data_IF_982020179896
#
_entry.id   IF_982020179896
#
_cell.length_a   1.000
_cell.length_b   1.000
_cell.length_c   1.000
_cell.angle_alpha   90.00
_cell.angle_beta   90.00
_cell.angle_gamma   90.00
#
_symmetry.space_group_name_H-M   'P 1'
#
loop_
_entity.id
_entity.type
_entity.pdbx_description
1 polymer ?
#
# COMPACT_ATOMS: atom_id res chain seq x y z
N UNK A 1 32.20 -4.73 0.83
CA UNK A 1 30.66 -4.84 1.54
C UNK A 1 29.94 -4.26 0.54
N UNK A 2 28.91 -5.26 0.97
CA UNK A 2 27.93 -5.03 -0.73
C UNK A 2 26.59 -4.26 0.12
N UNK A 3 26.49 -3.18 -0.44
CA UNK A 3 25.23 -2.48 -0.22
C UNK A 3 23.91 -2.31 0.56
N UNK A 4 24.14 -3.93 0.21
CA UNK A 4 22.93 -4.81 1.04
C UNK A 4 23.35 -5.07 2.48
N UNK A 5 24.48 -5.08 3.12
CA UNK A 5 24.58 -5.44 4.14
C UNK A 5 25.19 -4.05 5.32
N UNK A 6 24.99 -3.51 4.34
CA UNK A 6 24.63 -2.21 5.33
C UNK A 6 23.41 -1.89 5.67
N UNK A 7 22.61 -2.20 5.30
CA UNK A 7 21.18 -2.02 5.32
C UNK A 7 20.19 -3.13 6.34
N UNK A 8 21.13 -3.90 6.47
CA UNK A 8 20.67 -5.73 7.45
C UNK A 8 20.11 -5.15 8.50
N UNK A 9 20.94 -4.21 9.23
CA UNK A 9 20.39 -3.75 10.71
C UNK A 9 18.68 -2.74 10.34
N UNK A 10 18.58 -2.37 9.32
CA UNK A 10 17.36 -1.85 8.98
C UNK A 10 16.20 -2.75 8.92
N UNK A 11 16.35 -3.63 8.12
CA UNK A 11 15.18 -4.63 7.86
C UNK A 11 14.57 -5.62 9.19
N UNK A 12 15.56 -5.43 9.98
CA UNK A 12 15.71 -6.10 11.35
C UNK A 12 14.01 -5.30 12.14
N UNK A 13 14.08 -3.99 11.41
CA UNK A 13 12.91 -3.30 12.21
C UNK A 13 11.78 -3.54 11.53
N UNK A 14 11.55 -3.95 10.19
CA UNK A 14 10.53 -3.61 9.80
C UNK A 14 9.45 -4.64 10.43
N UNK A 15 8.22 -4.84 10.50
CA UNK A 15 7.29 -5.60 11.03
C UNK A 15 6.76 -6.39 10.08
N UNK A 16 6.65 -7.86 9.83
CA UNK A 16 6.04 -8.67 9.13
C UNK A 16 5.08 -9.42 9.56
N UNK A 17 4.58 -9.73 8.59
CA UNK A 17 3.17 -10.87 8.65
C UNK A 17 3.76 -12.12 8.73
N UNK A 18 2.98 -12.99 9.83
CA UNK A 18 3.71 -14.43 9.41
C UNK A 18 2.51 -15.38 8.80
N UNK A 19 3.45 -16.20 8.05
CA UNK A 19 2.68 -17.04 7.03
C UNK A 19 1.74 -18.07 8.33
N UNK A 20 0.50 -18.22 7.72
CA UNK A 20 -0.55 -19.05 8.00
C UNK A 20 0.28 -20.67 8.55
N UNK A 21 -0.08 -21.37 9.50
CA UNK A 21 0.61 -22.16 10.37
C UNK A 21 0.19 -24.07 9.18
N UNK A 22 -1.56 -23.26 8.89
CA UNK A 22 -2.19 -24.53 7.88
C UNK A 22 -2.28 -23.73 6.84
N UNK A 23 -2.55 -24.62 5.73
CA UNK A 23 -2.77 -24.66 4.76
C UNK A 23 -4.49 -23.87 4.65
N UNK A 24 -4.42 -22.70 4.17
CA UNK A 24 -6.02 -22.25 4.67
C UNK A 24 -6.92 -22.35 3.20
N UNK A 25 -8.05 -22.87 3.58
CA UNK A 25 -9.09 -23.31 2.23
C UNK A 25 -9.08 -22.10 1.32
N UNK A 26 -9.79 -22.14 0.36
CA UNK A 26 -10.05 -21.42 -1.00
C UNK A 26 -11.19 -20.24 0.04
N UNK A 27 -12.03 -20.96 0.22
CA UNK A 27 -12.88 -20.08 1.24
C UNK A 27 -12.58 -19.16 2.24
N UNK A 28 -11.70 -19.12 3.15
CA UNK A 28 -11.03 -18.52 4.22
C UNK A 28 -10.41 -17.25 3.61
N UNK A 29 -9.64 -17.84 2.60
CA UNK A 29 -8.42 -16.68 1.27
C UNK A 29 -9.39 -16.07 1.05
N UNK A 30 -10.89 -16.25 0.29
CA UNK A 30 -11.77 -15.22 -0.05
C UNK A 30 -12.26 -14.74 0.87
N UNK A 31 -12.48 -15.11 2.18
CA UNK A 31 -13.26 -14.19 3.19
C UNK A 31 -12.24 -12.72 3.83
N UNK A 32 -10.95 -13.60 3.62
CA UNK A 32 -9.63 -12.28 3.42
C UNK A 32 -9.49 -11.17 2.97
N UNK A 33 -9.58 -12.10 1.90
CA UNK A 33 -9.71 -10.58 0.58
C UNK A 33 -10.98 -9.50 0.20
N UNK A 34 -12.23 -10.30 0.91
CA UNK A 34 -13.75 -9.76 0.38
C UNK A 34 -13.16 -8.43 1.48
N UNK A 35 -12.83 -8.81 3.09
CA UNK A 35 -12.43 -7.93 4.44
C UNK A 35 -11.75 -7.11 4.09
N UNK A 36 -10.35 -7.60 3.51
CA UNK A 36 -9.33 -6.55 3.02
C UNK A 36 -10.27 -5.47 1.47
N UNK A 37 -10.80 -5.82 0.73
CA UNK A 37 -11.41 -4.80 -0.27
C UNK A 37 -12.22 -4.21 0.47
N UNK A 38 -13.17 -4.58 1.52
CA UNK A 38 -14.16 -3.75 2.55
C UNK A 38 -13.47 -2.49 2.67
N UNK A 39 -12.08 -3.15 3.53
CA UNK A 39 -11.10 -2.12 4.52
C UNK A 39 -10.69 -0.98 3.60
N UNK A 40 -10.05 -1.82 2.50
CA UNK A 40 -10.05 -0.25 1.05
C UNK A 40 -10.38 0.29 1.08
N UNK A 41 -11.51 0.49 0.34
CA UNK A 41 -12.64 0.92 0.10
C UNK A 41 -13.41 2.52 1.55
N UNK A 42 -13.59 1.74 2.49
CA UNK A 42 -13.81 2.70 3.90
C UNK A 42 -12.55 3.57 3.75
N UNK A 43 -11.19 2.86 3.72
CA UNK A 43 -10.05 4.41 4.09
C UNK A 43 -10.08 5.10 2.85
N UNK A 44 -10.57 4.82 1.45
CA UNK A 44 -10.92 5.56 0.43
C UNK A 44 -11.64 6.71 0.33
N UNK A 45 -12.42 6.69 1.61
CA UNK A 45 -14.14 7.61 2.28
C UNK A 45 -12.89 8.67 3.18
N UNK A 46 -12.08 8.39 3.73
CA UNK A 46 -11.34 9.26 5.08
C UNK A 46 -11.21 10.33 4.47
N UNK A 47 -10.89 11.68 4.75
CA UNK A 47 -10.62 12.60 3.78
C UNK A 47 -8.75 13.46 4.31
N UNK A 48 -8.19 13.22 3.73
CA UNK A 48 -6.64 13.53 4.39
C UNK A 48 -6.89 15.32 4.71
N UNK A 49 -6.47 14.90 5.97
CA UNK A 49 -6.36 15.97 6.79
C UNK A 49 -5.41 17.23 6.24
N UNK A 50 -5.26 18.61 6.44
CA UNK A 50 -4.61 19.61 5.91
C UNK A 50 -4.88 20.01 4.51
N UNK A 51 -5.60 19.16 3.64
CA UNK A 51 -5.62 19.50 2.56
C UNK A 51 -6.06 20.67 1.95
N UNK A 52 -5.49 21.79 1.42
CA UNK A 52 -5.53 23.20 0.90
C UNK A 52 -7.12 23.02 -0.32
N UNK A 53 -7.96 24.23 0.14
CA UNK A 53 -8.97 23.95 -0.91
C UNK A 53 -8.80 24.22 -2.38
N UNK A 54 -7.58 24.64 -3.26
CA UNK A 54 -6.77 24.76 -3.99
C UNK A 54 -5.77 23.52 -4.47
N UNK A 55 -5.72 22.84 -3.76
CA UNK A 55 -4.84 21.59 -3.97
C UNK A 55 -4.98 20.90 -5.26
N UNK A 56 -3.95 20.93 -6.16
CA UNK A 56 -4.29 20.26 -7.33
C UNK A 56 -3.76 18.79 -7.55
N UNK A 57 -4.58 17.76 -8.33
CA UNK A 57 -4.00 16.47 -8.16
C UNK A 57 -3.05 16.41 -9.59
N UNK A 58 -1.73 16.11 -8.74
CA UNK A 58 -0.50 15.84 -9.61
C UNK A 58 -0.22 14.63 -9.98
N UNK A 59 -1.09 13.98 -9.59
CA UNK A 59 -1.35 12.01 -10.28
C UNK A 59 -2.13 12.05 -10.72
N UNK A 60 -3.18 12.57 -11.48
CA UNK A 60 -4.30 12.51 -11.89
C UNK A 60 -4.07 11.02 -13.09
N UNK A 61 -3.08 11.29 -14.00
CA UNK A 61 -2.92 10.64 -15.18
C UNK A 61 -2.45 9.18 -14.76
N UNK A 62 -1.72 9.37 -13.59
CA UNK A 62 -1.64 7.77 -12.84
C UNK A 62 -2.62 7.02 -11.93
N UNK A 63 -3.73 7.89 -11.66
CA UNK A 63 -4.28 7.29 -10.77
C UNK A 63 -4.99 5.82 -10.64
N UNK A 64 -5.03 5.39 -12.21
CA UNK A 64 -5.83 4.09 -12.78
C UNK A 64 -4.76 3.15 -12.20
N UNK A 65 -3.79 3.46 -12.03
CA UNK A 65 -2.58 2.73 -12.19
C UNK A 65 -2.19 2.12 -10.54
N UNK A 66 -2.22 3.24 -9.79
CA UNK A 66 -1.80 3.75 -9.02
C UNK A 66 -2.71 3.16 -7.03
N UNK A 67 -4.10 3.24 -7.94
CA UNK A 67 -5.68 2.65 -7.54
C UNK A 67 -5.42 3.11 -6.24
N UNK A 68 -5.06 4.83 -6.00
CA UNK A 68 -5.44 5.73 -5.63
C UNK A 68 -6.35 6.35 -5.37
N UNK A 69 -6.48 7.27 -4.34
CA UNK A 69 -7.98 8.64 -4.51
C UNK A 69 -7.42 10.01 -4.06
N UNK A 70 -7.53 10.93 -4.31
CA UNK A 70 -7.33 12.22 -4.18
C UNK A 70 -7.40 13.01 -3.27
N UNK A 71 -6.91 13.46 -2.13
CA UNK A 71 -7.60 13.89 -0.81
C UNK A 71 -8.20 12.92 0.23
N UNK A 72 -8.38 11.64 -0.02
CA UNK A 72 -8.25 10.68 0.68
C UNK A 72 -7.36 10.36 1.68
N UNK A 73 -6.86 9.67 2.46
CA UNK A 73 -5.32 8.43 3.41
C UNK A 73 -4.91 8.04 2.49
N UNK A 74 -5.43 7.48 1.50
CA UNK A 74 -5.50 6.70 0.35
C UNK A 74 -4.57 7.42 -1.22
N UNK A 75 -4.18 8.88 -0.99
CA UNK A 75 -3.97 9.76 -1.96
C UNK A 75 -2.88 8.84 -3.07
N UNK A 76 -1.77 8.35 -2.55
CA UNK A 76 -0.74 7.48 -3.22
C UNK A 76 -0.95 6.38 -3.27
N UNK A 77 -2.03 5.80 -3.22
CA UNK A 77 -2.29 4.41 -3.51
C UNK A 77 -1.35 3.29 -3.29
N UNK A 78 -1.27 2.01 -4.08
CA UNK A 78 0.13 1.38 -4.29
C UNK A 78 1.17 2.14 -4.70
N UNK A 79 1.38 3.45 -5.24
CA UNK A 79 2.21 3.98 -5.78
C UNK A 79 3.88 3.69 -5.20
N UNK A 80 4.32 4.13 -3.55
CA UNK A 80 5.25 3.28 -2.99
C UNK A 80 6.52 2.07 -3.54
N UNK A 81 4.93 1.36 -3.64
CA UNK A 81 4.99 0.01 -3.69
C UNK A 81 5.70 -0.36 -4.98
N UNK A 82 4.63 0.16 -5.54
CA UNK A 82 5.41 -0.20 -7.28
C UNK A 82 6.67 0.59 -8.02
N UNK A 83 7.00 1.73 -6.95
CA UNK A 83 8.17 2.57 -7.77
C UNK A 83 8.83 1.57 -7.01
N UNK A 84 9.19 1.09 -5.60
CA UNK A 84 10.13 0.77 -5.10
C UNK A 84 10.52 -0.73 -5.90
N UNK A 85 9.71 -1.63 -6.46
CA UNK A 85 9.72 -2.51 -7.49
C UNK A 85 10.60 -2.05 -8.87
N UNK A 86 10.29 -1.11 -9.10
CA UNK A 86 10.97 -0.70 -10.55
C UNK A 86 12.10 -0.24 -10.23
N UNK A 87 12.71 0.35 -9.02
CA UNK A 87 14.14 0.71 -8.71
C UNK A 87 15.13 -0.52 -8.77
N UNK A 88 13.98 -1.75 -8.14
CA UNK A 88 15.01 -2.60 -7.71
C UNK A 88 14.98 -2.91 -8.83
N UNK A 89 13.91 -3.70 -9.71
CA UNK A 89 14.54 -4.49 -10.78
C UNK A 89 15.77 -3.95 -11.85
#
# INVERSE_FOLDING_TARGET
>A
MSSLEVLEPLFKFLPEVKSPVHNEDFREKLKWTALILVLYYILTLIPLYGLAEGAVDQFAALRAVMAGSFGSILTLGIGPIVTASIVLQ
#
